data_IF_578659817184
#
_entry.id   IF_578659817184
#
_cell.length_a   1.000
_cell.length_b   1.000
_cell.length_c   1.000
_cell.angle_alpha   90.00
_cell.angle_beta   90.00
_cell.angle_gamma   90.00
#
_symmetry.space_group_name_H-M   'P 1'
#
loop_
_entity.id
_entity.type
_entity.pdbx_description
1 polymer ?
#
# COMPACT_ATOMS: atom_id res chain seq x y z
N UNK A 1 0.77 30.19 11.95
CA UNK A 1 0.40 29.15 12.11
C UNK A 1 1.73 28.40 11.04
N UNK A 2 2.44 27.57 11.60
CA UNK A 2 3.14 26.68 10.80
C UNK A 2 2.39 25.49 10.46
N UNK A 3 1.65 25.65 8.78
CA UNK A 3 0.99 24.56 8.01
C UNK A 3 2.35 23.19 8.31
N UNK A 4 2.24 22.62 9.20
CA UNK A 4 2.92 21.60 9.15
C UNK A 4 2.51 20.38 8.86
N UNK A 5 2.84 20.42 7.30
CA UNK A 5 2.32 19.20 6.29
C UNK A 5 2.70 17.94 6.60
N UNK A 6 1.61 17.54 7.38
CA UNK A 6 1.14 16.46 8.24
C UNK A 6 1.62 14.90 7.14
N UNK A 7 2.96 14.21 7.56
CA UNK A 7 3.10 12.92 5.99
C UNK A 7 1.89 12.40 6.58
N UNK A 8 1.53 11.65 5.47
CA UNK A 8 0.51 10.46 5.46
C UNK A 8 1.14 9.55 6.33
N UNK A 9 0.22 9.12 6.68
CA UNK A 9 0.38 7.29 7.51
C UNK A 9 0.61 6.28 6.44
N UNK A 10 1.54 5.37 6.68
CA UNK A 10 1.97 4.53 6.10
C UNK A 10 2.39 3.22 6.84
N UNK A 11 1.51 2.63 6.96
CA UNK A 11 0.88 1.13 7.85
C UNK A 11 1.59 -0.33 7.30
N UNK A 12 2.95 -0.55 7.81
CA UNK A 12 3.43 -2.25 7.13
C UNK A 12 2.68 -3.65 8.59
N UNK A 13 2.16 -4.51 7.77
CA UNK A 13 1.48 -5.88 8.69
C UNK A 13 2.64 -6.36 8.16
N UNK A 14 3.96 -6.58 7.33
CA UNK A 14 5.16 -6.95 7.01
C UNK A 14 6.30 -6.27 8.19
N UNK A 15 7.55 -6.93 8.35
CA UNK A 15 8.89 -6.73 8.90
C UNK A 15 9.40 -6.22 7.58
N UNK A 16 9.97 -4.45 7.44
CA UNK A 16 10.26 -3.84 6.58
C UNK A 16 12.21 -4.04 6.80
N UNK A 17 12.39 -4.29 5.70
CA UNK A 17 14.06 -3.98 5.51
C UNK A 17 14.30 -2.64 6.12
N UNK A 18 15.25 -2.43 6.58
CA UNK A 18 15.93 -1.47 6.89
C UNK A 18 16.07 -0.17 6.33
N UNK A 19 16.42 -0.13 4.72
CA UNK A 19 16.81 0.23 3.93
C UNK A 19 15.22 1.08 3.82
N UNK A 20 14.58 0.27 2.93
CA UNK A 20 13.00 0.08 2.81
C UNK A 20 11.84 0.92 3.66
N UNK A 21 12.21 0.50 5.02
CA UNK A 21 11.76 1.41 6.05
C UNK A 21 12.15 2.68 6.07
N UNK A 22 13.39 3.43 5.94
CA UNK A 22 13.69 4.72 5.89
C UNK A 22 13.60 5.31 4.52
N UNK A 23 13.75 4.60 3.55
CA UNK A 23 13.00 5.29 2.09
C UNK A 23 11.52 6.02 2.42
N UNK A 24 10.67 4.79 2.92
CA UNK A 24 9.32 5.41 3.33
C UNK A 24 9.00 6.38 4.04
N UNK A 25 9.84 6.57 5.32
CA UNK A 25 9.66 7.49 5.97
C UNK A 25 10.45 8.78 5.48
N UNK A 26 10.88 9.25 4.29
CA UNK A 26 11.22 10.35 3.75
C UNK A 26 9.85 11.08 3.66
N UNK A 27 9.29 10.52 3.43
CA UNK A 27 7.79 10.49 2.14
C UNK A 27 6.16 10.23 3.16
N UNK A 28 6.35 9.16 4.21
CA UNK A 28 5.50 8.68 4.91
C UNK A 28 5.96 8.95 6.60
N UNK A 29 4.69 9.10 7.24
CA UNK A 29 4.52 8.56 8.96
C UNK A 29 4.60 6.83 8.60
N UNK A 30 5.91 5.81 8.74
CA UNK A 30 6.22 4.94 8.58
C UNK A 30 5.26 4.12 10.07
N UNK A 31 4.27 3.11 9.74
CA UNK A 31 3.84 2.51 11.31
C UNK A 31 4.31 0.96 10.73
N UNK A 32 4.55 0.08 11.80
CA UNK A 32 4.55 -1.87 12.03
C UNK A 32 2.85 -1.62 12.71
N UNK A 33 2.15 -2.54 12.24
CA UNK A 33 1.65 -2.88 13.10
C UNK A 33 1.24 -4.42 13.02
N UNK A 34 1.38 -5.65 13.98
CA UNK A 34 1.42 -6.66 13.64
C UNK A 34 0.19 -7.07 13.21
N UNK A 35 -1.26 -6.74 12.95
CA UNK A 35 -2.74 -6.97 12.97
C UNK A 35 -3.45 -5.85 11.91
N UNK A 36 -4.27 -6.45 11.49
CA UNK A 36 -5.02 -5.95 10.68
C UNK A 36 -6.11 -4.84 11.14
N UNK A 37 -6.52 -5.70 12.58
CA UNK A 37 -7.51 -4.94 13.65
C UNK A 37 -7.03 -3.83 13.95
N UNK A 38 -6.17 -3.45 14.29
CA UNK A 38 -4.61 -2.53 14.83
C UNK A 38 -4.47 -1.13 13.90
N UNK A 39 -4.79 -1.21 12.52
CA UNK A 39 -4.79 -0.45 11.80
C UNK A 39 -5.40 1.26 12.09
N UNK A 40 -4.62 2.69 12.01
CA UNK A 40 -4.93 3.24 12.59
C UNK A 40 -6.07 4.43 11.04
N UNK A 41 -7.22 4.63 11.96
CA UNK A 41 -8.28 5.17 11.04
C UNK A 41 -7.64 6.05 9.84
N UNK A 42 -6.20 7.04 10.29
CA UNK A 42 -5.57 7.59 9.50
C UNK A 42 -4.58 7.40 8.49
N UNK A 43 -4.98 5.78 8.49
CA UNK A 43 -3.84 5.08 7.34
C UNK A 43 -4.16 5.45 6.00
N UNK A 44 -2.85 5.61 5.19
CA UNK A 44 -3.43 6.30 3.82
C UNK A 44 -2.78 5.42 2.63
N UNK A 45 -1.56 4.40 3.26
CA UNK A 45 -1.24 3.61 2.73
C UNK A 45 -1.18 2.30 3.31
N UNK A 46 -1.00 0.84 2.89
CA UNK A 46 -1.13 -0.11 3.27
C UNK A 46 -0.22 -1.04 2.68
N UNK A 47 0.91 -1.62 3.75
CA UNK A 47 1.67 -2.58 2.79
C UNK A 47 1.09 -3.76 3.65
N UNK A 48 0.45 -4.75 2.85
CA UNK A 48 0.20 -6.36 3.71
C UNK A 48 0.58 -7.91 2.73
N UNK A 49 0.70 -8.62 3.48
CA UNK A 49 0.91 -9.87 3.34
C UNK A 49 -0.44 -10.68 2.99
N UNK A 50 -0.17 -11.87 1.81
CA UNK A 50 -1.40 -12.33 1.01
C UNK A 50 -2.06 -12.99 2.10
N UNK A 51 -1.81 -13.58 2.98
CA UNK A 51 -2.49 -14.00 4.48
C UNK A 51 -3.02 -13.41 5.09
N UNK A 52 -2.85 -11.85 5.14
CA UNK A 52 -3.70 -11.04 5.77
C UNK A 52 -5.14 -10.43 5.17
N UNK A 53 -4.62 -10.73 3.89
CA UNK A 53 -5.67 -10.49 2.49
C UNK A 53 -7.71 -10.78 3.19
N UNK A 54 -7.46 -11.51 3.81
CA UNK A 54 -9.20 -12.59 4.68
C UNK A 54 -9.81 -11.09 5.51
N UNK A 55 -8.68 -10.83 5.89
CA UNK A 55 -8.85 -9.71 7.36
C UNK A 55 -9.05 -8.90 7.43
N UNK A 56 -8.88 -8.07 6.14
CA UNK A 56 -8.52 -6.96 5.11
C UNK A 56 -10.46 -6.90 4.63
N UNK A 57 -11.20 -7.36 4.56
CA UNK A 57 -12.26 -7.42 4.23
C UNK A 57 -13.13 -6.65 4.88
N UNK A 58 -13.29 -6.96 6.08
CA UNK A 58 -14.32 -6.82 7.26
C UNK A 58 -13.93 -5.30 7.22
N UNK A 59 -12.67 -4.86 7.11
CA UNK A 59 -12.21 -3.30 7.65
C UNK A 59 -11.31 -2.79 7.19
N UNK A 60 -11.28 -1.44 6.40
CA UNK A 60 -10.44 -0.78 5.48
C UNK A 60 -10.62 0.31 6.04
N UNK A 61 -9.70 1.09 6.58
CA UNK A 61 -9.63 2.83 7.05
C UNK A 61 -10.00 3.71 6.28
N UNK A 62 -11.16 4.34 6.16
CA UNK A 62 -11.59 5.47 5.57
C UNK A 62 -10.57 6.13 4.44
N UNK A 63 -9.63 6.64 5.33
CA UNK A 63 -9.03 7.41 4.20
C UNK A 63 -7.38 6.78 3.52
N UNK A 64 -7.75 5.23 3.41
CA UNK A 64 -6.33 4.69 2.71
C UNK A 64 -6.52 5.06 0.91
N UNK A 65 -5.81 5.09 0.46
CA UNK A 65 -5.55 5.25 -0.98
C UNK A 65 -5.29 4.35 -1.34
N UNK A 66 -4.22 3.61 -1.07
CA UNK A 66 -3.04 2.12 -1.57
C UNK A 66 -3.33 0.91 -1.10
N UNK A 67 -2.84 -0.05 -1.38
CA UNK A 67 -2.56 -1.32 -0.99
C UNK A 67 -1.22 -2.04 -1.72
N UNK A 68 -0.44 -2.58 -0.89
CA UNK A 68 0.57 -2.84 -1.53
C UNK A 68 0.76 -4.66 -1.40
N UNK A 69 0.42 -5.82 -2.08
CA UNK A 69 0.18 -7.13 -1.33
C UNK A 69 1.45 -7.72 -2.04
N UNK A 70 1.70 -8.48 -1.05
CA UNK A 70 3.31 -8.74 -0.68
C UNK A 70 3.07 -10.46 -0.61
N UNK A 71 4.14 -11.21 -1.00
CA UNK A 71 4.16 -12.29 -0.55
C UNK A 71 2.71 -13.61 -0.98
N UNK A 72 2.43 -13.23 -1.99
CA UNK A 72 1.23 -13.93 -2.22
C UNK A 72 0.92 -14.43 -3.73
N UNK A 73 0.79 -15.62 -3.94
CA UNK A 73 0.71 -16.37 -5.05
C UNK A 73 -0.12 -15.53 -6.23
N UNK A 74 -1.54 -14.76 -5.55
CA UNK A 74 -2.33 -14.43 -6.10
C UNK A 74 -3.16 -13.33 -5.39
N UNK A 75 -3.15 -11.96 -5.98
CA UNK A 75 -4.16 -11.06 -5.43
C UNK A 75 -5.88 -12.26 -5.18
N UNK A 76 -6.70 -12.10 -4.57
CA UNK A 76 -8.06 -12.89 -4.82
C UNK A 76 -8.62 -12.53 -5.01
N UNK A 77 -9.75 -12.43 -6.53
CA UNK A 77 -10.64 -11.20 -6.75
C UNK A 77 -11.58 -10.35 -6.17
N UNK A 78 -12.39 -11.07 -5.38
CA UNK A 78 -13.31 -10.45 -4.77
C UNK A 78 -12.68 -9.27 -3.58
N UNK A 79 -11.13 -9.66 -3.15
CA UNK A 79 -10.71 -8.30 -2.90
C UNK A 79 -10.01 -7.26 -4.14
N UNK A 80 -9.72 -7.21 -5.06
CA UNK A 80 -9.98 -6.57 -6.19
C UNK A 80 -11.04 -6.02 -6.52
N UNK A 81 -12.05 -6.36 -6.67
CA UNK A 81 -13.40 -6.01 -6.74
C UNK A 81 -14.21 -4.90 -5.61
N UNK A 82 -13.60 -5.19 -4.52
CA UNK A 82 -13.80 -4.52 -3.36
C UNK A 82 -13.05 -2.80 -3.16
N UNK A 83 -11.80 -3.36 -3.91
CA UNK A 83 -10.41 -2.18 -3.58
C UNK A 83 -11.41 -1.34 -4.89
N UNK A 84 -11.85 -1.90 -5.99
CA UNK A 84 -12.00 -0.84 -6.89
C UNK A 84 -13.33 0.01 -6.50
N UNK A 85 -14.42 -0.89 -6.14
CA UNK A 85 -15.77 -0.03 -5.30
C UNK A 85 -15.37 1.02 -4.28
N UNK A 86 -14.16 1.17 -3.53
CA UNK A 86 -13.96 1.72 -2.91
C UNK A 86 -12.28 2.93 -3.21
N UNK A 87 -12.18 2.76 -4.45
CA UNK A 87 -11.32 3.43 -5.44
C UNK A 87 -9.76 3.40 -5.11
N UNK A 88 -9.59 2.27 -4.58
CA UNK A 88 -8.23 2.36 -3.77
C UNK A 88 -6.89 1.25 -4.76
N UNK A 89 -6.14 2.36 -5.22
CA UNK A 89 -4.83 1.47 -5.97
C UNK A 89 -4.43 0.69 -5.38
N UNK A 90 -4.41 -1.01 -5.98
CA UNK A 90 -3.67 -1.89 -5.16
C UNK A 90 -2.65 -2.29 -5.99
N UNK A 91 -1.07 -2.71 -5.64
CA UNK A 91 -0.13 -3.27 -6.21
C UNK A 91 0.23 -4.28 -5.64
N UNK A 92 0.68 -5.24 -6.89
CA UNK A 92 1.28 -6.85 -6.27
C UNK A 92 2.64 -6.83 -7.15
N UNK A 93 3.95 -6.63 -6.08
CA UNK A 93 5.29 -6.58 -6.98
C UNK A 93 5.62 -7.82 -7.10
N UNK A 94 5.02 -8.86 -7.04
CA UNK A 94 5.61 -10.36 -6.99
C UNK A 94 7.02 -10.64 -6.05
N UNK A 95 7.31 -9.84 -4.98
CA UNK A 95 7.96 -10.43 -4.40
C UNK A 95 7.90 -11.37 -3.11
N UNK A 96 8.85 -11.88 -2.48
CA UNK A 96 8.69 -13.09 -1.83
C UNK A 96 8.34 -12.65 -0.31
N UNK A 97 8.81 -11.46 -0.17
CA UNK A 97 8.78 -10.77 1.47
C UNK A 97 9.06 -9.31 1.40
N UNK A 98 9.27 -8.94 2.34
CA UNK A 98 9.77 -7.28 2.89
C UNK A 98 10.77 -7.10 3.47
N UNK A 99 11.15 -8.19 3.90
CA UNK A 99 12.66 -8.45 4.95
C UNK A 99 13.69 -7.88 3.88
N UNK A 100 14.07 -8.73 2.97
CA UNK A 100 15.46 -8.57 1.99
C UNK A 100 15.54 -7.34 1.27
N UNK A 101 16.59 -6.46 1.40
CA UNK A 101 16.63 -4.96 1.17
C UNK A 101 15.72 -5.08 -0.58
N UNK A 102 16.60 -6.06 -1.57
CA UNK A 102 16.17 -5.39 -2.82
C UNK A 102 14.76 -5.67 -3.27
N UNK A 103 14.34 -6.62 -2.86
CA UNK A 103 12.49 -7.25 -3.12
C UNK A 103 11.91 -5.69 -2.01
N UNK A 104 12.33 -5.44 -0.78
CA UNK A 104 11.49 -4.03 0.19
C UNK A 104 11.68 -2.83 -0.92
N UNK A 105 12.79 -2.31 -1.50
CA UNK A 105 12.71 -1.52 -2.30
C UNK A 105 11.67 -1.51 -3.56
N UNK A 106 11.53 -2.49 -4.35
CA UNK A 106 10.37 -3.10 -4.79
C UNK A 106 9.16 -2.37 -4.40
N UNK A 107 9.24 -3.05 -2.97
CA UNK A 107 7.63 -2.48 -2.61
C UNK A 107 7.65 -1.26 -2.13
N UNK A 108 8.79 -0.33 -1.97
CA UNK A 108 8.76 0.98 -1.68
C UNK A 108 8.12 2.20 -3.53
N UNK A 109 8.95 1.14 -4.24
CA UNK A 109 8.58 2.27 -5.67
C UNK A 109 6.83 2.05 -6.00
N UNK A 110 6.11 0.65 -5.63
CA UNK A 110 5.34 0.37 -5.60
C UNK A 110 4.26 1.37 -4.78
N UNK A 111 4.39 1.39 -3.42
CA UNK A 111 3.52 2.15 -2.46
C UNK A 111 3.54 3.81 -2.85
N UNK A 112 5.05 4.54 -3.16
CA UNK A 112 5.28 5.87 -3.61
C UNK A 112 4.50 5.78 -4.95
N UNK A 113 4.54 5.05 -5.96
CA UNK A 113 3.84 4.94 -7.30
C UNK A 113 2.70 5.06 -7.45
N UNK A 114 1.65 3.90 -6.35
CA UNK A 114 0.00 3.52 -6.03
C UNK A 114 -0.65 5.09 -5.29
N UNK A 115 -0.04 5.44 -3.94
CA UNK A 115 -0.12 6.44 -3.70
C UNK A 115 -0.08 7.95 -3.66
N UNK A 116 1.07 7.98 -4.84
CA UNK A 116 1.26 9.12 -5.79
C UNK A 116 0.43 9.31 -7.34
N UNK A 117 -0.18 8.51 -7.54
CA UNK A 117 -1.00 8.05 -8.66
C UNK A 117 -1.81 9.67 -9.29
N UNK A 118 -1.91 10.35 -9.91
CA UNK A 118 -2.67 11.64 -10.45
C UNK A 118 -1.84 12.87 -9.51
N UNK A 119 -0.69 12.75 -8.86
CA UNK A 119 -0.06 13.89 -8.22
C UNK A 119 1.38 14.08 -8.70
N UNK A 120 1.95 12.21 -8.41
CA UNK A 120 3.55 12.79 -8.71
C UNK A 120 3.81 12.26 -10.27
N UNK A 121 3.11 12.11 -11.52
CA UNK A 121 3.07 11.94 -12.20
C UNK A 121 3.95 10.47 -12.55
N UNK A 122 4.18 9.34 -11.84
CA UNK A 122 4.49 7.81 -12.36
C UNK A 122 3.21 7.31 -12.35
N UNK A 123 3.07 6.39 -13.38
CA UNK A 123 2.24 5.41 -13.35
C UNK A 123 2.78 4.00 -12.69
N UNK A 124 1.77 3.46 -11.49
CA UNK A 124 2.65 2.43 -10.84
C UNK A 124 2.58 0.86 -12.32
N UNK A 125 3.75 0.29 -11.72
CA UNK A 125 3.36 -0.43 -12.63
C UNK A 125 2.77 -1.94 -12.34
N UNK A 126 2.92 -2.63 -10.93
CA UNK A 126 2.32 -3.51 -10.70
C UNK A 126 0.94 -3.79 -9.96
N UNK A 127 -0.12 -3.07 -10.81
CA UNK A 127 -1.66 -2.48 -10.35
C UNK A 127 -2.13 -4.08 -10.63
N UNK A 128 -3.14 -3.99 -10.24
CA UNK A 128 -3.47 -5.42 -10.19
C UNK A 128 -5.14 -4.80 -10.17
N UNK A 129 -5.99 -3.42 -10.25
CA UNK A 129 -6.90 -2.82 -10.84
C UNK A 129 -6.80 -1.58 -11.75
N UNK A 130 -5.94 -1.92 -12.61
CA UNK A 130 -5.86 -1.10 -13.77
C UNK A 130 -6.49 -0.26 -14.40
N UNK A 131 -8.16 -0.76 -14.60
CA UNK A 131 -9.34 0.10 -14.43
C UNK A 131 -9.37 1.67 -13.71
N UNK A 132 -8.80 1.68 -12.56
CA UNK A 132 -8.52 2.64 -11.97
C UNK A 132 -7.37 3.84 -12.38
N UNK A 133 -6.84 3.07 -13.24
CA UNK A 133 -5.53 4.15 -13.93
C UNK A 133 -5.99 5.16 -15.20
N UNK A 134 -7.20 4.34 -15.36
CA UNK A 134 -7.88 5.23 -17.08
C UNK A 134 -8.28 6.64 -16.25
N UNK A 135 -8.31 7.59 -16.87
CA UNK A 135 -9.07 9.04 -16.97
C UNK A 135 -10.33 8.69 -17.67
N UNK A 136 -10.84 7.43 -17.98
CA UNK A 136 -11.88 7.28 -18.74
C UNK A 136 -13.55 7.47 -17.91
N UNK A 137 -13.63 8.97 -18.04
CA UNK A 137 -15.25 9.51 -18.30
C UNK A 137 -15.70 9.08 -18.86
#
# INVERSE_FOLDING_TARGET
MRLSLQRHRCVSLLPLAHTAHQRLDDFFSVEYCTRADELPADTAALIVGGESLSSLQTGLPARIQSVTVVGSDAVPPQFVEQMKAKRVLVTWPQVAGAEDEREAMEICHDVMAAFGFGRMGSRPRNVVNDVLLCDCC
#
